data_IF_913516848550
#
_entry.id   IF_913516848550
#
_cell.length_a   1.000
_cell.length_b   1.000
_cell.length_c   1.000
_cell.angle_alpha   90.00
_cell.angle_beta   90.00
_cell.angle_gamma   90.00
#
_symmetry.space_group_name_H-M   'P 1'
#
loop_
_entity.id
_entity.type
_entity.pdbx_description
1 polymer ?
#
# COMPACT_ATOMS: atom_id res chain seq x y z
N UNK A 1 12.38 -2.71 26.26
CA UNK A 1 11.49 -3.62 25.49
C UNK A 1 12.86 -3.91 24.25
N UNK A 2 12.92 -5.16 23.66
CA UNK A 2 14.04 -5.14 22.62
C UNK A 2 13.10 -4.58 21.68
N UNK A 3 13.84 -3.84 20.67
CA UNK A 3 13.35 -2.72 19.25
C UNK A 3 12.88 -4.81 18.35
N UNK A 4 11.86 -4.30 17.86
CA UNK A 4 11.70 -5.14 16.59
C UNK A 4 12.99 -5.50 15.70
N UNK A 5 13.00 -6.68 15.04
CA UNK A 5 13.88 -6.72 14.01
C UNK A 5 13.69 -5.79 12.91
N UNK A 6 14.72 -4.84 12.04
CA UNK A 6 14.39 -4.10 10.96
C UNK A 6 13.76 -5.37 9.99
N UNK A 7 12.83 -4.47 8.90
CA UNK A 7 12.25 -5.14 7.83
C UNK A 7 12.88 -5.46 6.76
N UNK A 8 14.12 -4.82 6.82
CA UNK A 8 15.41 -4.69 5.91
C UNK A 8 16.45 -6.06 6.27
N UNK A 9 16.45 -6.70 7.44
CA UNK A 9 17.00 -7.72 7.72
C UNK A 9 16.62 -9.05 7.25
N UNK A 10 14.91 -8.62 7.89
CA UNK A 10 13.85 -10.17 7.83
C UNK A 10 13.91 -10.00 6.15
N UNK A 11 14.17 -9.33 5.81
CA UNK A 11 14.05 -9.48 4.28
C UNK A 11 15.37 -9.88 3.36
N UNK A 12 16.67 -9.48 3.90
CA UNK A 12 17.67 -9.87 3.54
C UNK A 12 17.97 -11.17 3.91
N UNK A 13 17.60 -11.94 5.31
CA UNK A 13 17.64 -13.56 5.08
C UNK A 13 16.91 -14.25 4.68
N UNK A 14 15.64 -13.99 4.23
CA UNK A 14 14.76 -14.50 3.64
C UNK A 14 15.30 -14.53 1.98
N UNK A 15 16.17 -13.35 1.68
CA UNK A 15 16.76 -13.69 0.33
C UNK A 15 18.35 -14.60 0.09
N UNK A 16 18.86 -14.69 1.23
CA UNK A 16 19.90 -15.50 1.89
C UNK A 16 19.87 -16.69 1.43
N UNK A 17 18.05 -17.38 1.99
CA UNK A 17 18.02 -18.75 1.92
C UNK A 17 17.41 -18.52 0.63
N UNK A 18 17.01 -18.02 -0.30
CA UNK A 18 16.49 -17.84 -1.67
C UNK A 18 17.71 -18.30 -2.67
N UNK A 19 19.12 -17.09 -2.37
CA UNK A 19 19.91 -17.61 -3.12
C UNK A 19 21.07 -18.80 -2.64
N UNK A 20 20.79 -19.52 -1.39
CA UNK A 20 21.41 -20.89 -1.09
C UNK A 20 20.77 -21.91 -1.96
N UNK A 21 19.48 -21.85 -2.31
CA UNK A 21 19.08 -22.73 -2.92
C UNK A 21 18.77 -22.90 -4.76
N UNK A 22 20.09 -23.94 -5.12
CA UNK A 22 20.06 -23.85 -6.45
C UNK A 22 19.12 -23.73 -7.58
N UNK A 23 18.05 -24.61 -7.18
CA UNK A 23 16.70 -25.06 -7.71
C UNK A 23 15.50 -23.42 -7.18
N UNK A 24 15.79 -22.31 -6.88
CA UNK A 24 15.20 -21.43 -6.53
C UNK A 24 15.22 -20.15 -7.47
N UNK A 25 14.02 -20.10 -8.20
CA UNK A 25 13.71 -18.87 -9.10
C UNK A 25 14.33 -17.66 -9.35
N UNK A 26 15.68 -17.12 -10.01
CA UNK A 26 16.63 -15.76 -9.56
C UNK A 26 15.74 -14.66 -10.03
N UNK A 27 15.06 -14.49 -10.74
CA UNK A 27 13.91 -13.89 -10.96
C UNK A 27 12.48 -13.97 -10.44
N UNK A 28 11.48 -12.71 -9.87
CA UNK A 28 10.56 -12.17 -9.68
C UNK A 28 9.17 -13.01 -11.25
N UNK A 29 8.02 -12.91 -10.46
CA UNK A 29 6.98 -13.14 -11.62
C UNK A 29 6.89 -12.15 -12.83
N UNK A 30 7.50 -10.98 -12.19
CA UNK A 30 7.36 -10.09 -13.09
C UNK A 30 8.73 -9.77 -13.98
N UNK A 31 9.64 -10.15 -13.51
CA UNK A 31 10.94 -10.73 -14.52
C UNK A 31 12.27 -9.75 -13.57
N UNK A 32 11.72 -9.09 -12.42
CA UNK A 32 12.90 -8.58 -11.84
C UNK A 32 14.03 -9.12 -11.40
N UNK A 33 14.99 -9.03 -11.20
CA UNK A 33 15.97 -9.83 -10.35
C UNK A 33 14.99 -10.16 -8.77
N UNK A 34 15.83 -11.16 -7.93
CA UNK A 34 15.09 -11.06 -6.64
C UNK A 34 15.63 -10.27 -5.98
N UNK A 35 14.88 -10.27 -5.10
CA UNK A 35 15.94 -8.58 -3.99
C UNK A 35 15.62 -7.15 -4.22
N UNK A 36 14.85 -6.86 -5.50
CA UNK A 36 14.61 -5.63 -5.84
C UNK A 36 13.92 -4.65 -4.77
N UNK A 37 13.48 -5.40 -3.98
CA UNK A 37 12.40 -4.19 -2.96
C UNK A 37 13.79 -3.80 -2.02
N UNK A 38 15.34 -4.52 -2.35
CA UNK A 38 16.20 -4.39 -1.02
C UNK A 38 17.35 -3.49 -1.57
N UNK A 39 17.29 -3.82 -3.33
CA UNK A 39 18.53 -3.21 -3.72
C UNK A 39 17.54 -1.51 -4.36
N UNK A 40 16.62 -1.51 -4.50
CA UNK A 40 15.71 -0.14 -5.06
C UNK A 40 15.76 0.89 -3.44
N UNK A 41 15.95 0.66 -2.08
CA UNK A 41 16.11 1.00 -0.87
C UNK A 41 14.55 1.05 -0.81
N UNK A 42 12.93 0.53 -1.38
CA UNK A 42 11.84 0.66 -0.69
C UNK A 42 11.38 0.08 0.96
N UNK A 43 12.28 -0.93 1.12
CA UNK A 43 11.99 -1.35 2.18
C UNK A 43 12.15 -0.51 3.82
N UNK A 44 13.10 0.25 3.28
CA UNK A 44 13.94 1.58 3.97
C UNK A 44 12.99 2.75 4.19
N UNK A 45 11.88 3.42 2.56
CA UNK A 45 11.10 3.87 2.90
C UNK A 45 9.81 3.98 3.53
N UNK A 46 9.19 1.96 3.62
CA UNK A 46 8.43 1.42 4.23
C UNK A 46 8.22 1.54 5.39
N UNK A 47 9.46 1.15 6.01
CA UNK A 47 9.50 0.54 7.49
C UNK A 47 9.01 1.55 8.44
N UNK A 48 9.06 3.12 8.34
CA UNK A 48 8.26 3.51 9.25
C UNK A 48 6.99 3.09 9.53
N UNK A 49 6.01 3.04 8.19
CA UNK A 49 5.17 3.02 7.97
C UNK A 49 4.24 1.47 8.70
N UNK A 50 5.21 0.58 8.51
CA UNK A 50 4.84 -0.79 8.84
C UNK A 50 3.90 -0.96 10.04
N UNK A 51 3.06 -1.66 10.21
CA UNK A 51 2.61 -1.72 11.32
C UNK A 51 2.36 -3.38 11.66
N UNK A 52 2.56 -4.26 10.71
CA UNK A 52 3.00 -6.00 10.87
C UNK A 52 4.27 -6.54 10.24
N UNK A 53 4.78 -6.99 10.78
CA UNK A 53 6.20 -7.80 10.65
C UNK A 53 5.91 -9.11 9.93
N UNK A 54 6.56 -9.51 8.85
CA UNK A 54 6.24 -10.71 8.82
C UNK A 54 6.67 -12.15 9.51
N UNK A 55 5.54 -12.57 9.62
CA UNK A 55 6.36 -14.11 10.57
C UNK A 55 7.68 -14.87 10.06
N UNK A 56 7.42 -15.10 9.18
CA UNK A 56 8.11 -15.76 7.78
C UNK A 56 8.02 -15.47 6.42
N UNK A 57 9.18 -16.10 5.97
CA UNK A 57 9.29 -16.07 4.35
C UNK A 57 8.16 -16.09 3.65
N UNK A 58 6.89 -16.63 3.76
CA UNK A 58 5.70 -17.00 3.20
C UNK A 58 4.67 -15.68 3.64
N UNK A 59 4.79 -15.34 4.78
CA UNK A 59 4.01 -14.05 5.08
C UNK A 59 4.12 -12.49 4.27
N UNK A 60 3.67 -11.20 4.44
CA UNK A 60 3.91 -10.30 4.44
C UNK A 60 4.04 -9.28 5.51
N UNK A 61 4.61 -8.10 4.82
CA UNK A 61 4.49 -7.01 6.26
C UNK A 61 3.65 -6.04 5.43
N UNK A 62 2.72 -6.00 6.70
CA UNK A 62 1.30 -4.47 6.43
C UNK A 62 2.03 -3.17 6.61
N UNK A 63 1.51 -2.23 5.98
CA UNK A 63 1.89 -0.61 6.24
C UNK A 63 0.81 0.08 6.42
N UNK A 64 0.53 1.32 6.77
CA UNK A 64 -0.58 1.75 6.80
C UNK A 64 0.03 3.53 7.27
N UNK A 65 -0.62 4.69 6.63
CA UNK A 65 -0.31 5.89 6.96
C UNK A 65 0.62 6.44 6.17
N UNK A 66 1.04 5.68 4.85
CA UNK A 66 2.08 6.01 4.25
C UNK A 66 1.57 7.71 3.47
N UNK A 67 2.93 8.39 3.80
CA UNK A 67 2.28 9.72 3.36
C UNK A 67 2.54 10.08 1.98
N UNK A 68 2.45 11.66 1.30
CA UNK A 68 2.84 12.36 0.80
C UNK A 68 4.41 12.58 0.44
N UNK A 69 5.02 12.43 1.26
CA UNK A 69 6.46 12.59 1.18
C UNK A 69 7.15 11.30 0.56
N UNK A 70 7.11 10.41 1.29
CA UNK A 70 7.24 9.11 0.89
C UNK A 70 6.65 8.14 0.02
N UNK A 71 5.28 8.65 -0.64
CA UNK A 71 4.89 8.43 -1.55
C UNK A 71 5.61 9.16 -3.36
N UNK A 72 5.90 10.18 -3.34
CA UNK A 72 6.76 10.81 -3.72
C UNK A 72 8.24 10.56 -3.84
N UNK A 73 8.50 9.66 -3.11
CA UNK A 73 9.97 8.79 -3.15
C UNK A 73 9.68 7.99 -3.62
N UNK A 74 8.60 6.79 -3.51
CA UNK A 74 8.55 5.65 -4.42
C UNK A 74 8.37 6.23 -5.84
N UNK A 75 7.38 6.73 -6.44
CA UNK A 75 7.63 7.15 -7.67
C UNK A 75 8.70 7.30 -8.55
N UNK A 76 9.61 7.74 -7.28
CA UNK A 76 10.75 8.27 -8.45
C UNK A 76 11.63 7.09 -8.12
N UNK A 77 11.86 6.03 -6.87
CA UNK A 77 12.34 5.01 -7.26
C UNK A 77 12.15 3.55 -7.58
N UNK A 78 10.77 3.67 -7.97
CA UNK A 78 9.96 2.28 -8.73
C UNK A 78 9.93 2.38 -10.06
N UNK A 79 10.13 1.42 -10.64
CA UNK A 79 10.22 0.70 -12.56
C UNK A 79 9.18 1.13 -12.60
N UNK A 80 8.57 1.60 -13.53
CA UNK A 80 7.48 1.49 -14.32
C UNK A 80 6.58 0.36 -13.84
N UNK A 81 6.73 -1.11 -14.36
CA UNK A 81 6.58 -1.72 -14.08
C UNK A 81 5.53 -2.53 -12.82
N UNK A 82 6.10 -1.90 -11.81
CA UNK A 82 5.46 -1.77 -10.03
C UNK A 82 4.63 -0.83 -10.02
N UNK A 83 4.55 0.48 -11.02
CA UNK A 83 3.60 1.74 -10.96
C UNK A 83 2.61 1.37 -11.67
N UNK A 84 2.19 0.23 -12.55
CA UNK A 84 1.46 -0.20 -13.07
C UNK A 84 0.24 -1.19 -12.73
N UNK A 85 1.50 -2.21 -11.78
CA UNK A 85 0.85 -3.18 -11.06
C UNK A 85 -0.36 -2.64 -10.19
N UNK A 86 -1.70 -3.24 -10.03
CA UNK A 86 -2.55 -3.15 -9.24
C UNK A 86 -3.24 -4.42 -8.25
N UNK A 87 -3.79 -3.68 -6.32
CA UNK A 87 -4.44 -4.50 -6.08
C UNK A 87 -5.55 -5.24 -6.89
N UNK A 88 -5.53 -6.48 -7.04
CA UNK A 88 -6.86 -6.97 -8.34
C UNK A 88 -7.52 -5.75 -9.02
N UNK A 89 -8.68 -5.05 -8.60
CA UNK A 89 -9.92 -4.62 -9.26
C UNK A 89 -9.34 -3.11 -8.38
N UNK A 90 -8.33 -2.83 -7.90
CA UNK A 90 -8.15 -1.51 -7.06
C UNK A 90 -7.31 -0.74 -8.17
N UNK A 91 -7.00 0.83 -8.11
CA UNK A 91 -6.33 1.53 -9.05
C UNK A 91 -4.90 1.17 -8.90
N UNK A 92 -3.93 1.73 -9.79
CA UNK A 92 -2.56 1.16 -10.15
C UNK A 92 -1.79 1.58 -8.86
N UNK A 93 -0.97 1.17 -8.17
CA UNK A 93 0.12 1.91 -7.09
C UNK A 93 0.26 2.96 -7.99
N UNK A 94 0.94 3.36 -8.72
CA UNK A 94 1.38 4.60 -9.88
C UNK A 94 -0.01 5.75 -9.02
N UNK A 95 -1.10 5.22 -9.31
CA UNK A 95 -1.88 6.26 -9.07
C UNK A 95 -2.61 6.56 -7.88
N UNK A 96 -2.47 5.68 -7.34
CA UNK A 96 -2.28 5.74 -5.60
C UNK A 96 -0.90 6.71 -4.95
N UNK A 97 -0.05 6.07 -5.63
CA UNK A 97 1.26 7.10 -4.83
C UNK A 97 1.27 8.51 -4.93
N UNK A 98 0.59 8.91 -6.93
CA UNK A 98 0.28 10.16 -7.27
C UNK A 98 -0.34 11.17 -6.65
N UNK A 99 -2.16 10.09 -5.93
CA UNK A 99 -2.92 11.07 -5.46
C UNK A 99 -2.29 11.27 -3.45
N UNK A 100 -1.28 10.27 -3.44
CA UNK A 100 -0.90 10.93 -1.53
C UNK A 100 0.12 11.90 -2.10
N UNK A 101 0.68 11.70 -3.36
CA UNK A 101 2.19 12.81 -3.13
C UNK A 101 1.23 14.61 -3.71
N UNK A 102 0.05 14.07 -4.17
CA UNK A 102 -0.31 15.64 -4.90
C UNK A 102 -1.05 15.91 -3.40
N UNK A 103 -1.85 15.34 -3.18
CA UNK A 103 -2.46 15.30 -1.93
C UNK A 103 -2.29 14.99 -0.27
N UNK A 104 -1.06 15.56 -0.11
CA UNK A 104 -0.50 14.97 1.21
C UNK A 104 -0.99 15.01 2.51
N UNK A 105 -2.01 16.10 2.55
CA UNK A 105 -2.82 16.54 3.86
C UNK A 105 -4.43 15.56 3.83
N UNK A 106 -4.52 15.10 2.71
CA UNK A 106 -6.20 14.33 2.25
C UNK A 106 -5.66 13.21 2.15
N UNK A 107 -4.57 12.34 1.70
CA UNK A 107 -4.61 10.95 1.35
C UNK A 107 -3.64 9.99 1.92
N UNK A 108 -3.00 9.33 2.42
CA UNK A 108 -2.89 8.22 2.86
C UNK A 108 -3.39 7.29 2.68
N UNK A 109 -1.55 6.31 2.42
CA UNK A 109 -2.00 4.56 1.70
C UNK A 109 -2.04 3.92 2.73
N UNK A 110 -2.48 2.73 2.43
CA UNK A 110 -2.33 0.90 3.19
C UNK A 110 -1.88 0.32 2.19
N UNK A 111 -1.47 -1.12 2.84
CA UNK A 111 -1.02 -1.99 1.85
C UNK A 111 0.06 -2.71 2.76
N UNK A 112 0.71 -3.93 1.23
CA UNK A 112 2.02 -4.44 2.04
C UNK A 112 3.06 -4.74 0.79
N UNK A 113 3.78 -5.67 1.62
CA UNK A 113 4.80 -5.70 1.46
C UNK A 113 5.14 -7.35 1.32
N UNK A 114 5.64 -7.71 0.08
CA UNK A 114 5.55 -9.53 -0.32
C UNK A 114 7.51 -9.46 -0.24
N UNK A 115 8.21 -10.22 0.91
CA UNK A 115 9.76 -10.17 0.85
C UNK A 115 10.00 -11.28 -0.43
N UNK A 116 11.74 -10.69 -0.56
CA UNK A 116 12.29 -11.59 -1.75
C UNK A 116 12.13 -13.08 -1.42
N UNK A 117 11.09 -13.78 -0.46
CA UNK A 117 11.24 -14.63 0.01
C UNK A 117 10.66 -15.59 -1.28
N UNK A 118 9.30 -14.73 -1.53
CA UNK A 118 8.54 -15.42 -2.76
C UNK A 118 8.85 -14.59 -3.89
N UNK A 119 8.16 -15.24 -4.76
CA UNK A 119 8.95 -15.52 -6.42
C UNK A 119 7.55 -14.13 -6.83
N UNK A 120 6.17 -13.82 -6.46
CA UNK A 120 5.63 -12.10 -6.34
C UNK A 120 6.09 -11.33 -5.35
N UNK A 121 7.80 -11.22 -5.11
CA UNK A 121 7.94 -9.90 -4.45
C UNK A 121 7.31 -8.80 -5.04
N UNK A 122 6.84 -8.12 -3.82
CA UNK A 122 5.75 -6.65 -4.33
C UNK A 122 5.67 -6.07 -3.16
N UNK A 123 5.39 -4.47 -3.73
CA UNK A 123 5.00 -3.54 -3.37
C UNK A 123 3.60 -3.26 -3.84
N UNK A 124 2.55 -3.38 -2.82
CA UNK A 124 1.11 -3.50 -2.97
C UNK A 124 0.39 -2.00 -2.44
N UNK A 125 -0.54 -1.54 -2.77
CA UNK A 125 -1.54 -0.76 -1.99
C UNK A 125 -2.72 -1.43 -2.27
N UNK A 126 -3.46 -1.51 -1.18
CA UNK A 126 -4.88 -1.90 -0.91
C UNK A 126 -5.98 -1.17 -0.63
N UNK A 127 -5.24 0.10 -0.30
CA UNK A 127 -6.70 1.23 0.37
C UNK A 127 -5.56 2.58 0.20
N UNK A 128 -6.58 3.34 0.98
CA UNK A 128 -5.95 4.52 0.92
C UNK A 128 -7.38 5.61 2.33
N UNK A 129 -6.45 5.86 3.29
CA UNK A 129 -7.33 7.31 3.61
C UNK A 129 -7.62 8.19 3.14
N UNK A 130 -8.91 8.68 2.93
CA UNK A 130 -9.37 9.85 2.48
C UNK A 130 -9.85 10.74 3.64
N UNK A 131 -8.91 11.85 4.31
CA UNK A 131 -9.31 12.92 5.02
C UNK A 131 -10.39 14.59 3.87
N UNK A 132 -11.46 13.38 3.96
CA UNK A 132 -12.50 14.41 2.55
C UNK A 132 -13.54 14.61 3.46
N UNK A 133 -14.33 15.29 2.92
CA UNK A 133 -16.40 15.44 2.77
C UNK A 133 -16.68 14.52 4.30
N UNK A 134 -15.80 14.99 5.04
CA UNK A 134 -16.38 14.04 7.00
C UNK A 134 -17.95 14.45 7.35
N UNK A 135 -18.41 15.35 6.45
CA UNK A 135 -20.29 15.75 6.41
C UNK A 135 -20.89 14.12 5.86
N UNK A 136 -20.32 13.55 4.75
CA UNK A 136 -21.02 12.78 4.23
C UNK A 136 -21.26 11.81 5.15
N UNK A 137 -22.93 11.13 5.07
CA UNK A 137 -23.36 9.69 5.71
C UNK A 137 -22.74 8.50 5.19
N UNK A 138 -22.05 8.20 5.10
CA UNK A 138 -21.50 6.62 4.73
C UNK A 138 -21.81 5.40 5.99
N UNK A 139 -22.87 4.76 5.68
CA UNK A 139 -23.26 3.81 6.76
C UNK A 139 -22.53 2.86 6.17
N UNK A 140 -22.02 1.89 7.56
CA UNK A 140 -21.30 0.82 7.33
C UNK A 140 -22.02 -0.37 6.59
N UNK A 141 -23.42 -0.37 6.43
CA UNK A 141 -23.94 -1.61 5.89
C UNK A 141 -24.38 -0.90 4.18
N UNK A 142 -24.11 -0.05 3.88
CA UNK A 142 -24.40 0.46 2.84
C UNK A 142 -26.09 0.54 2.32
N UNK A 143 -26.67 1.34 3.32
CA UNK A 143 -28.40 0.73 2.67
C UNK A 143 -28.82 2.18 1.98
N UNK A 144 -29.78 2.21 1.50
CA UNK A 144 -30.39 2.72 0.67
C UNK A 144 -30.14 4.19 1.47
N UNK A 145 -29.75 4.98 1.06
CA UNK A 145 -29.32 6.93 1.06
C UNK A 145 -28.26 7.04 1.77
N UNK A 146 -26.85 5.81 1.52
CA UNK A 146 -25.69 6.00 1.75
C UNK A 146 -25.09 6.53 0.69
N UNK A 147 -24.22 7.83 1.27
CA UNK A 147 -23.24 8.60 0.41
C UNK A 147 -22.35 8.08 -0.49
N UNK A 148 -21.80 6.72 -0.25
CA UNK A 148 -20.45 5.99 -0.60
C UNK A 148 -20.67 6.17 -2.32
N UNK A 149 -21.41 6.59 -2.90
CA UNK A 149 -21.11 6.61 -4.96
C UNK A 149 -20.78 8.20 -4.65
N UNK A 150 -20.90 8.73 -3.78
CA UNK A 150 -20.73 10.31 -3.43
C UNK A 150 -19.36 10.64 -3.36
N UNK A 151 -19.03 9.78 -1.99
CA UNK A 151 -17.51 9.93 -1.73
C UNK A 151 -16.97 9.59 -2.21
N UNK A 152 -16.94 7.91 -3.46
CA UNK A 152 -16.22 7.72 -4.40
C UNK A 152 -16.31 8.49 -5.22
N UNK A 153 -17.15 9.69 -6.05
CA UNK A 153 -16.98 10.70 -7.04
C UNK A 153 -15.86 11.92 -6.82
N UNK A 154 -15.92 11.46 -5.35
CA UNK A 154 -15.11 12.62 -4.53
C UNK A 154 -13.82 12.15 -4.75
N UNK A 155 -13.02 10.99 -4.17
CA UNK A 155 -11.90 10.28 -4.33
C UNK A 155 -11.44 10.14 -5.77
N UNK A 156 -12.18 9.73 -6.58
CA UNK A 156 -12.02 9.61 -7.93
C UNK A 156 -11.75 11.03 -8.92
N UNK A 157 -12.66 12.17 -8.58
CA UNK A 157 -12.45 13.30 -9.39
C UNK A 157 -11.10 14.41 -8.95
N UNK A 158 -11.74 14.12 -7.60
CA UNK A 158 -10.47 15.34 -6.75
C UNK A 158 -9.59 15.04 -6.38
N UNK A 159 -9.50 13.64 -6.05
CA UNK A 159 -8.10 12.88 -5.70
C UNK A 159 -6.85 12.11 -6.62
N UNK A 160 -7.94 12.07 -7.95
CA UNK A 160 -7.31 11.79 -9.08
C UNK A 160 -6.88 10.14 -8.90
N UNK A 161 -7.48 9.66 -8.27
CA UNK A 161 -7.70 8.09 -7.67
C UNK A 161 -8.55 7.18 -9.26
N UNK A 162 -8.13 7.72 -10.67
CA UNK A 162 -9.38 7.54 -11.91
C UNK A 162 -9.52 6.33 -12.37
N UNK A 163 -8.18 4.94 -12.09
CA UNK A 163 -7.83 4.22 -12.82
C UNK A 163 -8.02 2.55 -12.41
N UNK A 164 -8.95 2.59 -10.98
CA UNK A 164 -9.68 1.52 -10.55
C UNK A 164 -10.54 0.97 -11.33
N UNK A 165 -10.45 -0.31 -11.43
CA UNK A 165 -11.32 -1.39 -12.23
C UNK A 165 -13.12 -1.00 -11.95
N UNK A 166 -12.95 -0.78 -10.16
CA UNK A 166 -14.23 -1.22 -9.44
C UNK A 166 -14.25 -0.05 -8.16
N UNK A 167 -15.44 0.43 -7.86
CA UNK A 167 -15.12 1.01 -6.52
C UNK A 167 -14.58 0.21 -5.29
N UNK A 168 -14.07 0.58 -4.51
CA UNK A 168 -13.97 -0.13 -3.22
C UNK A 168 -14.74 -0.86 -2.73
N UNK A 169 -14.52 -2.29 -2.35
CA UNK A 169 -14.93 -3.42 -1.76
C UNK A 169 -15.56 -3.55 -0.13
N UNK A 170 -14.94 -1.90 0.44
CA UNK A 170 -14.92 -1.80 1.26
C UNK A 170 -15.09 0.05 1.53
N UNK A 171 -15.92 1.08 2.29
CA UNK A 171 -15.70 2.36 2.78
C UNK A 171 -16.29 2.33 4.59
N UNK A 172 -15.08 2.90 5.03
CA UNK A 172 -15.70 2.94 6.41
C UNK A 172 -15.13 4.31 6.80
N UNK A 173 -16.13 4.45 8.26
CA UNK A 173 -15.55 5.98 9.17
C UNK A 173 -13.98 5.46 9.47
N UNK A 174 -13.43 5.83 9.70
CA UNK A 174 -12.22 5.22 10.52
C UNK A 174 -11.53 6.67 11.41
N UNK A 175 -10.98 6.31 12.47
CA UNK A 175 -9.48 7.18 12.90
C UNK A 175 -8.56 6.90 13.20
N UNK A 176 -7.49 7.23 12.39
CA UNK A 176 -6.66 6.52 12.78
C UNK A 176 -5.65 6.85 13.90
N UNK A 177 -4.39 6.18 14.23
CA UNK A 177 -3.78 6.53 15.78
C UNK A 177 -2.94 7.58 15.63
N UNK A 178 -2.39 7.31 14.09
CA UNK A 178 -1.46 8.61 13.91
C UNK A 178 -2.24 10.16 13.95
N UNK A 179 -3.07 9.79 13.76
CA UNK A 179 -3.86 11.49 13.42
C UNK A 179 -5.30 11.09 14.06
N UNK A 180 -5.51 11.22 15.37
CA UNK A 180 -6.48 10.67 16.43
C UNK A 180 -7.11 11.36 16.49
N UNK A 181 -7.28 12.89 15.72
CA UNK A 181 -8.31 14.00 16.10
C UNK A 181 -9.22 14.69 14.69
N UNK A 182 -8.46 13.83 13.56
CA UNK A 182 -8.73 13.74 12.23
C UNK A 182 -9.80 12.49 11.30
N UNK A 183 -10.91 12.49 11.53
CA UNK A 183 -11.73 11.42 10.86
C UNK A 183 -11.12 11.26 9.48
N UNK A 184 -11.25 10.25 9.01
CA UNK A 184 -11.01 9.87 7.58
C UNK A 184 -12.33 8.89 7.51
N UNK A 185 -12.29 8.35 5.87
CA UNK A 185 -13.07 7.20 5.39
C UNK A 185 -11.82 6.83 4.88
N UNK A 186 -11.87 5.38 5.52
CA UNK A 186 -10.86 4.17 4.84
C UNK A 186 -11.42 3.05 3.75
N UNK A 187 -10.93 3.63 2.68
CA UNK A 187 -11.47 2.75 0.99
C UNK A 187 -10.49 1.71 0.95
N UNK A 188 -11.09 0.26 0.78
CA UNK A 188 -9.97 -0.76 0.89
C UNK A 188 -10.65 -1.81 -0.75
N UNK A 189 -9.79 -2.33 -1.33
CA UNK A 189 -10.48 -3.34 -2.18
C UNK A 189 -9.57 -4.63 -1.91
N UNK A 190 -10.47 -6.16 -2.23
CA UNK A 190 -9.94 -7.25 -2.31
C UNK A 190 -8.46 -7.82 -2.97
#
# INVERSE_FOLDING_TARGET
>A
MTRPTPLRTIFATALDHVRADPDAPTVTLLGNPRGWLLDTGVVDLVEPFVTWRPADAGDVARWAGLDGATARALLDALPAVHLDDRQNDAPTLGTLLRAAAEHPDEVELQGYLVGPGRVDERLSAEGLFAYVAPELDVTAGHHAGCECARLWTIVRRDLGVDDAVRMPDSINAQVNPWRPYEPCWSLWWD
#
